data_IF_435075325726
#
_entry.id   IF_435075325726
#
_cell.length_a   1.000
_cell.length_b   1.000
_cell.length_c   1.000
_cell.angle_alpha   90.00
_cell.angle_beta   90.00
_cell.angle_gamma   90.00
#
_symmetry.space_group_name_H-M   'P 1'
#
loop_
_entity.id
_entity.type
_entity.pdbx_description
1 polymer ?
#
# COMPACT_ATOMS: atom_id res chain seq x y z
N UNK A 1 -0.11 17.39 13.22
CA UNK A 1 -1.69 17.66 12.56
C UNK A 1 -3.09 18.48 13.26
N UNK A 2 -2.47 18.77 14.09
CA UNK A 2 -3.68 19.42 14.71
C UNK A 2 -5.20 19.25 14.93
N UNK A 3 -5.54 17.69 14.73
CA UNK A 3 -6.65 16.98 15.34
C UNK A 3 -6.29 15.73 16.49
N UNK A 4 -7.37 15.26 17.03
CA UNK A 4 -6.74 14.82 18.10
C UNK A 4 -7.46 13.07 18.33
N UNK A 5 -6.88 12.44 18.76
CA UNK A 5 -7.04 10.57 18.26
C UNK A 5 -7.55 10.45 19.73
N UNK A 6 -8.37 9.31 20.11
CA UNK A 6 -8.81 8.63 21.16
C UNK A 6 -8.09 7.27 21.15
N UNK A 7 -7.59 6.36 22.09
CA UNK A 7 -7.17 5.17 22.37
C UNK A 7 -8.66 4.59 22.22
N UNK A 8 -9.14 3.99 21.16
CA UNK A 8 -10.31 3.06 22.24
C UNK A 8 -10.79 1.88 22.82
N UNK A 9 -11.90 2.10 23.64
CA UNK A 9 -11.90 0.96 24.42
C UNK A 9 -12.95 -0.06 23.27
N UNK A 10 -13.19 0.44 22.21
CA UNK A 10 -14.51 0.07 21.25
C UNK A 10 -13.76 0.12 19.26
N UNK A 11 -12.67 -0.71 19.27
CA UNK A 11 -12.04 -0.59 18.17
C UNK A 11 -13.05 -1.32 17.15
N UNK A 12 -13.04 -1.18 16.07
CA UNK A 12 -13.86 -1.30 14.53
C UNK A 12 -12.68 -2.41 13.85
N UNK A 13 -12.84 -3.63 14.38
CA UNK A 13 -12.69 -4.75 13.36
C UNK A 13 -13.89 -5.46 12.60
N UNK A 14 -13.53 -5.97 11.48
CA UNK A 14 -14.60 -6.43 10.37
C UNK A 14 -15.05 -5.96 9.98
N UNK A 15 -16.19 -6.65 9.25
CA UNK A 15 -17.35 -5.82 8.61
C UNK A 15 -17.89 -4.31 9.29
N UNK A 16 -18.09 -3.56 8.58
CA UNK A 16 -18.70 -2.01 8.82
C UNK A 16 -19.17 -1.89 7.73
N UNK A 17 -20.14 -0.95 7.71
CA UNK A 17 -20.83 0.37 6.64
C UNK A 17 -20.35 1.40 7.09
N UNK A 18 -20.24 2.23 5.69
CA UNK A 18 -19.91 3.63 5.83
C UNK A 18 -21.07 4.39 5.08
N UNK A 19 -21.63 5.65 5.57
CA UNK A 19 -22.62 6.30 5.31
C UNK A 19 -21.97 7.33 4.52
N UNK A 20 -21.95 7.79 3.44
CA UNK A 20 -21.72 8.66 2.55
C UNK A 20 -22.55 9.78 3.28
N UNK A 21 -21.55 11.28 3.85
CA UNK A 21 -22.68 12.24 4.41
C UNK A 21 -22.03 13.38 3.62
N UNK A 22 -21.42 13.30 2.47
CA UNK A 22 -20.86 14.57 1.63
C UNK A 22 -20.22 13.80 0.27
N UNK A 23 -20.61 14.82 -0.73
CA UNK A 23 -20.01 14.65 -2.09
C UNK A 23 -18.65 14.63 -2.00
N UNK A 24 -17.84 14.09 -2.57
CA UNK A 24 -15.53 14.34 -2.68
C UNK A 24 -15.49 13.97 -4.05
N UNK A 25 -14.14 14.33 -4.68
CA UNK A 25 -14.33 14.38 -5.68
C UNK A 25 -13.36 12.76 -5.40
N UNK A 26 -12.88 11.81 -4.50
CA UNK A 26 -12.74 10.57 -4.20
C UNK A 26 -13.51 9.91 -4.44
N UNK A 27 -14.70 10.24 -4.89
CA UNK A 27 -16.49 9.52 -4.55
C UNK A 27 -16.67 9.08 -6.00
N UNK A 28 -16.06 10.20 -6.94
CA UNK A 28 -16.76 10.50 -8.60
C UNK A 28 -17.13 9.09 -9.41
N UNK A 29 -18.44 8.59 -9.45
CA UNK A 29 -18.56 7.46 -10.17
C UNK A 29 -18.86 6.29 -9.57
N UNK A 30 -18.01 6.64 -8.13
CA UNK A 30 -17.93 4.96 -7.51
C UNK A 30 -19.25 5.07 -6.25
N UNK A 31 -19.16 5.72 -5.22
CA UNK A 31 -20.44 5.91 -3.95
C UNK A 31 -20.88 7.81 -4.29
N UNK A 32 -22.20 7.76 -3.87
CA UNK A 32 -23.02 8.66 -3.61
C UNK A 32 -23.66 8.90 -2.45
N UNK A 33 -23.67 10.45 -1.84
CA UNK A 33 -24.12 10.91 -0.79
C UNK A 33 -25.64 9.94 -0.79
N UNK A 34 -25.13 9.65 0.65
CA UNK A 34 -26.59 9.39 1.55
C UNK A 34 -26.63 7.94 1.38
N UNK A 35 -25.73 7.22 0.56
CA UNK A 35 -25.71 5.71 0.45
C UNK A 35 -24.92 4.93 1.65
N UNK A 36 -25.28 3.66 1.93
CA UNK A 36 -23.82 3.12 2.79
C UNK A 36 -23.35 2.26 1.67
N UNK A 37 -22.13 2.22 2.06
CA UNK A 37 -21.25 0.59 1.59
C UNK A 37 -20.42 -0.16 2.65
N UNK A 38 -20.38 -1.31 2.42
CA UNK A 38 -19.59 -1.82 3.15
C UNK A 38 -18.12 -1.77 3.10
N UNK A 39 -17.43 -1.72 4.15
CA UNK A 39 -16.16 -1.60 4.31
C UNK A 39 -15.28 -2.13 4.98
N UNK A 40 -14.24 -2.77 5.28
CA UNK A 40 -13.51 -3.18 6.16
C UNK A 40 -12.58 -2.65 7.25
N UNK A 41 -12.95 -2.55 8.54
CA UNK A 41 -12.17 -1.52 9.38
C UNK A 41 -11.37 -2.68 10.62
N UNK A 42 -10.24 -2.15 11.06
CA UNK A 42 -9.28 -2.66 11.92
C UNK A 42 -8.35 -1.69 12.56
N UNK A 43 -8.83 -0.75 13.17
CA UNK A 43 -8.38 0.00 14.06
C UNK A 43 -9.01 0.08 15.89
N UNK A 44 -7.90 0.64 16.71
CA UNK A 44 -7.70 0.38 18.08
C UNK A 44 -8.77 1.74 18.44
N UNK A 45 -7.95 2.52 17.77
CA UNK A 45 -8.05 4.17 17.76
C UNK A 45 -9.11 4.60 16.95
N UNK A 46 -9.31 5.95 17.41
CA UNK A 46 -10.64 6.73 16.49
C UNK A 46 -9.93 8.57 16.83
N UNK A 47 -10.47 8.80 15.49
CA UNK A 47 -10.73 10.43 15.51
C UNK A 47 -11.65 10.72 16.36
N UNK A 48 -11.43 11.75 16.96
CA UNK A 48 -12.14 12.46 18.07
C UNK A 48 -12.36 13.91 17.41
N UNK A 49 -11.37 14.51 16.83
CA UNK A 49 -11.55 16.03 16.44
C UNK A 49 -10.81 15.83 14.98
N UNK A 50 -11.43 16.31 14.29
CA UNK A 50 -10.73 17.01 12.85
C UNK A 50 -9.72 18.06 12.98
N UNK A 51 -8.74 17.82 11.89
CA UNK A 51 -7.83 19.37 11.80
C UNK A 51 -8.18 20.09 11.08
N UNK A 52 -7.88 21.02 11.21
CA UNK A 52 -8.14 22.33 10.36
C UNK A 52 -8.24 21.98 8.98
N UNK A 53 -9.42 22.51 8.44
CA UNK A 53 -9.52 22.38 7.12
C UNK A 53 -10.02 21.00 6.28
N UNK A 54 -10.10 19.92 7.13
CA UNK A 54 -10.58 19.07 6.77
C UNK A 54 -12.07 18.65 7.18
N UNK A 55 -13.40 18.04 6.20
CA UNK A 55 -14.35 17.75 6.90
C UNK A 55 -14.39 16.53 6.51
N UNK A 56 -16.20 16.06 7.72
CA UNK A 56 -16.44 14.52 7.18
C UNK A 56 -17.16 13.80 6.30
N UNK A 57 -16.63 13.29 5.58
CA UNK A 57 -17.45 12.88 4.11
C UNK A 57 -17.75 11.49 4.47
N UNK A 58 -17.64 11.02 5.57
CA UNK A 58 -18.51 9.70 5.55
C UNK A 58 -17.85 8.99 7.00
N UNK A 59 -19.18 8.47 7.77
CA UNK A 59 -19.55 8.20 9.22
C UNK A 59 -19.63 6.67 9.19
N UNK A 60 -19.50 5.95 10.15
CA UNK A 60 -19.94 4.70 10.69
C UNK A 60 -20.32 4.53 12.08
N UNK A 61 -21.30 3.54 12.55
CA UNK A 61 -21.92 3.51 13.47
C UNK A 61 -20.50 3.74 14.97
N UNK A 62 -19.36 2.82 14.56
CA UNK A 62 -18.37 2.88 15.62
C UNK A 62 -17.44 4.13 14.70
N UNK A 63 -17.48 4.84 14.15
CA UNK A 63 -16.33 5.22 14.17
C UNK A 63 -16.89 6.55 13.39
N UNK A 64 -17.48 7.99 14.09
CA UNK A 64 -18.10 9.04 13.43
C UNK A 64 -17.28 9.70 12.71
N UNK A 65 -16.43 9.38 12.35
CA UNK A 65 -15.14 10.74 11.98
C UNK A 65 -14.43 9.12 10.59
N UNK A 66 -15.13 8.45 10.28
CA UNK A 66 -14.56 7.22 9.50
C UNK A 66 -14.11 7.35 7.90
N UNK A 67 -14.15 8.73 7.45
CA UNK A 67 -13.49 9.34 6.45
C UNK A 67 -13.62 10.88 6.18
N UNK A 68 -12.47 11.65 5.97
CA UNK A 68 -12.09 13.40 5.95
C UNK A 68 -11.63 13.42 4.90
N UNK A 69 -11.88 14.22 4.82
CA UNK A 69 -11.44 15.42 3.20
C UNK A 69 -11.13 16.64 3.03
N UNK A 70 -10.07 17.32 2.69
CA UNK A 70 -9.84 18.29 2.64
C UNK A 70 -8.91 18.85 1.31
N UNK A 71 -10.43 18.74 0.21
CA UNK A 71 -10.20 18.90 -1.17
C UNK A 71 -9.18 19.97 -1.42
N UNK A 72 -9.10 21.76 -0.95
CA UNK A 72 -8.24 21.84 -1.49
C UNK A 72 -6.63 21.68 -1.42
N UNK A 73 -6.17 21.02 -0.43
CA UNK A 73 -4.93 20.43 -0.46
C UNK A 73 -4.63 18.79 -1.04
N UNK A 74 -5.97 18.13 -1.29
CA UNK A 74 -6.27 16.91 -2.13
C UNK A 74 -5.54 15.95 -1.02
N UNK A 75 -6.10 16.31 0.58
CA UNK A 75 -5.98 15.26 1.39
C UNK A 75 -7.27 14.37 1.75
N UNK A 76 -6.75 13.28 1.71
CA UNK A 76 -8.00 11.87 1.72
C UNK A 76 -7.39 11.38 3.02
N UNK A 77 -8.55 10.86 4.08
CA UNK A 77 -7.90 9.84 4.96
C UNK A 77 -9.43 9.20 5.30
N UNK A 78 -9.19 7.65 5.58
CA UNK A 78 -10.08 6.88 5.70
C UNK A 78 -9.75 5.86 7.29
N UNK A 79 -10.64 5.96 8.13
CA UNK A 79 -10.79 4.87 9.24
C UNK A 79 -10.65 3.33 8.25
N UNK A 80 -10.81 2.87 7.27
CA UNK A 80 -10.94 1.73 7.09
C UNK A 80 -10.05 1.50 6.07
N UNK A 81 -10.14 0.23 5.65
CA UNK A 81 -9.22 -0.51 4.47
C UNK A 81 -9.57 -0.76 3.35
N UNK A 82 -9.09 0.29 2.22
CA UNK A 82 -9.60 0.29 0.72
C UNK A 82 -8.90 -0.54 -0.51
N UNK A 83 -7.70 -0.94 0.24
CA UNK A 83 -6.51 -2.04 -0.53
C UNK A 83 -6.85 -3.69 -0.41
N UNK A 84 -8.33 -4.20 0.41
CA UNK A 84 -8.82 -5.45 0.98
C UNK A 84 -9.95 -5.83 -0.21
N UNK A 85 -10.02 -6.76 -0.37
CA UNK A 85 -10.83 -7.01 -1.10
C UNK A 85 -12.56 -7.05 0.08
N UNK A 86 -12.54 -6.99 0.97
CA UNK A 86 -13.50 -6.82 1.73
C UNK A 86 -14.13 -5.54 1.69
N UNK A 87 -13.68 -4.69 1.10
CA UNK A 87 -14.07 -3.11 0.61
C UNK A 87 -13.99 -3.16 -0.95
N UNK A 88 -15.16 -3.78 -1.44
CA UNK A 88 -15.72 -3.92 -2.46
C UNK A 88 -15.33 -3.11 -3.75
N UNK A 89 -15.34 -1.31 -3.12
CA UNK A 89 -14.98 -0.22 -4.44
C UNK A 89 -13.86 -0.07 -4.08
N UNK A 90 -13.14 -0.39 -2.89
CA UNK A 90 -11.79 0.36 -2.84
C UNK A 90 -10.95 0.37 -3.00
N UNK A 91 -10.37 -0.18 -4.43
CA UNK A 91 -9.96 -0.13 -5.61
C UNK A 91 -9.94 0.52 -6.64
N UNK A 92 -11.67 0.94 -6.37
CA UNK A 92 -12.55 2.32 -7.54
C UNK A 92 -11.45 3.58 -6.99
N UNK A 93 -12.09 3.55 -5.81
CA UNK A 93 -11.52 4.56 -4.49
C UNK A 93 -9.99 5.20 -4.92
N UNK A 94 -8.87 4.11 -4.71
CA UNK A 94 -7.88 4.35 -5.02
C UNK A 94 -7.33 5.09 -6.46
N UNK A 95 -7.73 4.34 -7.37
CA UNK A 95 -7.58 4.76 -8.90
C UNK A 95 -8.53 6.47 -8.74
N UNK A 96 -9.25 6.48 -8.70
CA UNK A 96 -9.99 8.25 -8.28
C UNK A 96 -9.03 8.90 -7.80
N UNK A 97 -8.43 8.36 -6.32
CA UNK A 97 -7.34 9.09 -5.73
C UNK A 97 -5.87 9.16 -7.00
N UNK A 98 -5.60 8.37 -7.59
CA UNK A 98 -3.95 8.02 -7.99
C UNK A 98 -4.29 9.22 -9.19
N UNK A 99 -5.57 8.43 -9.98
CA UNK A 99 -5.68 9.56 -11.33
C UNK A 99 -6.16 10.51 -11.27
N UNK A 100 -6.98 10.52 -10.76
CA UNK A 100 -8.34 12.19 -10.91
C UNK A 100 -7.93 13.08 -9.68
N UNK A 101 -7.06 12.73 -8.51
CA UNK A 101 -6.87 13.82 -7.15
C UNK A 101 -5.32 14.00 -7.65
N UNK A 102 -4.22 13.16 -7.09
CA UNK A 102 -3.04 12.99 -7.33
C UNK A 102 -2.29 13.48 -8.60
N UNK A 103 -2.98 12.73 -9.80
CA UNK A 103 -3.14 13.26 -11.34
C UNK A 103 -1.74 12.17 -11.84
N UNK A 104 -1.74 10.98 -11.61
CA UNK A 104 -0.35 10.57 -11.71
C UNK A 104 -0.62 9.32 -12.83
N UNK A 105 0.49 9.93 -13.56
CA UNK A 105 0.38 9.75 -15.45
C UNK A 105 0.39 7.85 -15.21
N UNK A 106 1.07 7.18 -14.41
CA UNK A 106 0.74 5.71 -14.12
C UNK A 106 1.87 4.94 -15.45
N UNK A 107 3.00 5.90 -15.82
CA UNK A 107 4.16 5.60 -16.53
C UNK A 107 5.31 4.88 -15.85
N UNK A 108 4.52 4.49 -14.45
CA UNK A 108 5.66 3.66 -13.96
C UNK A 108 5.22 2.57 -13.49
N UNK A 109 6.00 1.17 -14.26
CA UNK A 109 5.49 -0.24 -14.18
C UNK A 109 6.69 -0.76 -13.92
N UNK A 110 6.32 -1.81 -13.54
CA UNK A 110 7.36 -3.42 -12.98
C UNK A 110 8.79 -4.07 -13.98
N UNK A 111 8.04 -3.33 -15.44
CA UNK A 111 9.08 -3.77 -16.23
C UNK A 111 10.15 -2.39 -16.30
N UNK A 112 9.72 -0.98 -16.45
CA UNK A 112 10.72 0.00 -16.11
C UNK A 112 11.23 0.12 -14.79
N UNK A 113 10.79 -0.45 -14.04
CA UNK A 113 11.45 -0.55 -12.51
C UNK A 113 12.83 -1.51 -12.89
N UNK A 114 12.44 -2.96 -13.24
CA UNK A 114 13.31 -3.96 -13.75
C UNK A 114 14.35 -3.21 -14.69
N UNK A 115 14.08 -2.85 -15.41
CA UNK A 115 15.00 -2.18 -16.26
C UNK A 115 15.79 -1.29 -15.72
N UNK A 116 15.18 0.01 -14.99
CA UNK A 116 16.26 0.92 -14.04
C UNK A 116 17.15 0.26 -13.21
N UNK A 117 16.50 -0.46 -12.57
CA UNK A 117 17.78 -1.28 -11.39
C UNK A 117 18.77 -2.01 -11.99
N UNK A 118 18.06 -2.89 -13.17
CA UNK A 118 19.48 -3.76 -13.72
C UNK A 118 20.56 -2.21 -14.03
N UNK A 119 20.06 -1.67 -15.10
CA UNK A 119 20.88 -0.41 -15.43
C UNK A 119 21.87 -0.14 -13.86
N UNK A 120 21.22 0.25 -12.45
CA UNK A 120 21.54 0.64 -11.40
C UNK A 120 22.77 0.06 -11.20
N UNK A 121 22.76 -1.25 -11.29
CA UNK A 121 23.28 -2.43 -10.55
C UNK A 121 24.92 -2.49 -11.41
N UNK A 122 24.30 -2.64 -12.92
CA UNK A 122 25.90 -2.62 -13.81
C UNK A 122 26.15 -1.36 -13.04
N UNK A 123 26.22 0.13 -13.39
CA UNK A 123 26.88 1.08 -13.37
C UNK A 123 27.32 0.99 -11.80
N UNK A 124 26.91 0.38 -10.64
CA UNK A 124 27.40 0.73 -9.71
C UNK A 124 29.09 -0.61 -9.80
N UNK A 125 28.66 -1.93 -9.98
CA UNK A 125 28.94 -3.20 -10.38
C UNK A 125 30.53 -2.80 -10.98
N UNK A 126 30.15 -2.09 -12.23
CA UNK A 126 31.34 -1.85 -13.27
C UNK A 126 32.18 -3.32 -14.00
N UNK A 127 33.30 -3.18 -13.68
CA UNK A 127 34.24 -4.00 -13.91
C UNK A 127 34.48 -5.20 -12.53
N UNK A 128 34.12 -5.00 -10.97
CA UNK A 128 34.16 -5.58 -10.16
C UNK A 128 32.99 -7.11 -10.10
N UNK A 129 33.85 -7.39 -9.35
CA UNK A 129 32.80 -8.83 -8.97
C UNK A 129 31.44 -8.36 -7.55
N UNK A 130 30.95 -9.42 -8.32
CA UNK A 130 29.56 -9.76 -7.26
C UNK A 130 29.57 -10.96 -6.12
N UNK A 131 29.17 -10.86 -5.34
CA UNK A 131 28.19 -12.05 -4.12
C UNK A 131 27.09 -11.94 -3.86
N UNK A 132 26.31 -12.78 -3.89
CA UNK A 132 24.94 -12.70 -3.46
C UNK A 132 24.73 -13.78 -2.65
N UNK A 133 24.74 -13.78 -1.54
CA UNK A 133 24.23 -14.87 -0.30
C UNK A 133 22.40 -15.02 -0.62
N UNK A 134 22.03 -16.19 -0.86
CA UNK A 134 21.16 -16.28 -0.79
C UNK A 134 20.21 -16.78 0.86
N UNK A 135 18.93 -16.67 0.98
CA UNK A 135 18.57 -17.13 2.11
C UNK A 135 17.08 -17.40 1.88
N UNK A 136 16.96 -18.02 1.09
CA UNK A 136 15.82 -18.37 0.83
C UNK A 136 14.31 -17.61 0.99
N UNK A 137 14.42 -16.41 1.47
CA UNK A 137 13.35 -15.32 1.31
C UNK A 137 13.11 -14.37 0.08
N UNK A 138 11.96 -13.78 0.05
CA UNK A 138 11.85 -13.33 -1.00
C UNK A 138 12.45 -12.32 -1.57
N UNK A 139 13.13 -11.28 -0.82
CA UNK A 139 14.23 -10.32 -1.01
C UNK A 139 15.70 -10.98 -1.78
N UNK A 140 15.99 -12.20 -1.59
CA UNK A 140 16.94 -12.56 -1.77
C UNK A 140 16.63 -13.72 -3.11
N UNK A 141 15.40 -14.04 -3.05
CA UNK A 141 15.12 -14.34 -4.63
C UNK A 141 15.06 -13.31 -5.47
N UNK A 142 14.21 -12.17 -5.38
CA UNK A 142 14.28 -11.03 -6.39
C UNK A 142 16.10 -10.37 -6.76
N UNK A 143 16.69 -10.66 -6.02
CA UNK A 143 18.30 -10.61 -6.04
C UNK A 143 18.76 -11.27 -6.70
N UNK A 144 18.39 -12.20 -6.78
CA UNK A 144 19.03 -13.59 -7.71
C UNK A 144 18.13 -13.66 -9.38
N UNK A 145 17.40 -12.87 -9.58
CA UNK A 145 16.80 -12.87 -10.80
C UNK A 145 17.24 -11.72 -11.14
N UNK A 146 17.83 -10.25 -10.49
CA UNK A 146 17.68 -9.01 -10.87
C UNK A 146 19.94 -9.03 -11.35
N UNK A 147 20.21 -9.74 -10.17
CA UNK A 147 21.88 -9.76 -10.71
C UNK A 147 22.30 -10.63 -11.45
N UNK A 148 21.94 -11.72 -12.43
CA UNK A 148 22.34 -12.46 -13.06
C UNK A 148 22.41 -11.26 -14.20
N UNK A 149 20.76 -11.41 -14.26
CA UNK A 149 20.94 -9.98 -16.00
C UNK A 149 21.69 -8.66 -15.95
N UNK A 150 22.23 -8.58 -14.64
CA UNK A 150 22.52 -7.33 -14.66
C UNK A 150 24.63 -7.46 -14.72
N UNK A 151 24.65 -8.68 -14.08
CA UNK A 151 26.26 -8.79 -14.04
C UNK A 151 26.97 -10.03 -14.67
N UNK A 152 25.97 -11.00 -15.40
CA UNK A 152 26.41 -12.37 -15.84
C UNK A 152 27.54 -12.77 -14.79
N UNK A 153 28.65 -12.96 -15.93
CA UNK A 153 29.83 -13.83 -15.21
C UNK A 153 30.30 -13.36 -13.82
N UNK A 154 30.54 -11.88 -13.87
CA UNK A 154 30.82 -11.35 -12.65
C UNK A 154 30.01 -12.28 -11.02
N UNK A 155 28.33 -12.17 -11.15
CA UNK A 155 28.06 -13.02 -10.07
C UNK A 155 29.10 -14.21 -9.75
N UNK A 156 28.46 -14.36 -8.27
CA UNK A 156 29.09 -15.55 -7.46
C UNK A 156 27.61 -15.55 -6.35
N UNK A 157 26.72 -16.44 -6.49
CA UNK A 157 25.83 -16.70 -5.40
C UNK A 157 26.48 -18.01 -4.38
N UNK A 158 26.15 -17.39 -3.15
CA UNK A 158 26.23 -18.62 -2.16
C UNK A 158 25.30 -18.43 -1.23
N UNK A 159 24.35 -20.07 -1.38
CA UNK A 159 23.90 -20.52 -0.48
C UNK A 159 24.56 -20.98 0.92
N UNK A 160 23.87 -20.68 1.99
CA UNK A 160 24.14 -21.38 3.34
C UNK A 160 23.21 -22.30 3.58
N UNK A 161 23.30 -23.56 3.73
CA UNK A 161 22.45 -24.30 4.68
C UNK A 161 22.97 -24.78 6.07
N UNK A 162 22.16 -23.86 6.66
CA UNK A 162 22.28 -24.32 8.55
C UNK A 162 21.61 -25.13 9.00
N UNK A 163 20.43 -25.56 7.90
CA UNK A 163 19.47 -26.90 9.00
C UNK A 163 18.57 -26.36 9.55
N UNK A 164 18.16 -25.27 9.30
CA UNK A 164 16.83 -24.25 10.11
C UNK A 164 15.83 -24.16 9.19
N UNK A 165 15.86 -24.23 7.24
CA UNK A 165 15.54 -24.16 6.24
C UNK A 165 14.06 -24.79 6.40
N UNK A 166 13.02 -24.18 5.57
CA UNK A 166 11.47 -24.51 5.57
C UNK A 166 11.90 -26.28 4.70
N UNK A 167 11.22 -27.05 4.94
CA UNK A 167 10.69 -28.09 3.83
C UNK A 167 10.61 -27.94 2.43
N UNK A 168 12.03 -28.03 1.49
CA UNK A 168 11.72 -27.69 0.44
C UNK A 168 12.65 -26.93 -0.09
N UNK A 169 12.83 -25.45 0.86
CA UNK A 169 13.57 -24.45 0.43
C UNK A 169 15.02 -24.73 0.07
N UNK A 170 15.61 -25.67 0.16
CA UNK A 170 16.96 -25.83 -0.07
C UNK A 170 16.94 -26.22 -1.64
N UNK A 171 15.89 -27.28 -2.31
CA UNK A 171 15.76 -27.73 -3.47
C UNK A 171 15.15 -26.55 -4.29
N UNK A 172 14.56 -25.17 -3.92
CA UNK A 172 13.86 -24.09 -4.75
C UNK A 172 14.85 -23.01 -4.74
N UNK A 173 15.65 -23.09 -4.27
CA UNK A 173 17.15 -22.27 -4.42
C UNK A 173 18.14 -22.63 -5.40
#
# INVERSE_FOLDING_TARGET
GGGEVEAGQHGGFGRAEVLVTEDSALFEGVWRKGEKYPVWMSHGDRVTKLPKGFRVVGTSPNAPIAMIADEQRGFYATQFHLEVMHTPHGALLIRNFVRKIAQCRGDWTMRAFKEEAIEKIRAQVGNGRVICGLSGGVDSAVAAVLLPEASGDQLTCVFVGHGLLRQGEAEEV
#
